data_IF_517484142892
#
_entry.id   IF_517484142892
#
_cell.length_a   1.000
_cell.length_b   1.000
_cell.length_c   1.000
_cell.angle_alpha   90.00
_cell.angle_beta   90.00
_cell.angle_gamma   90.00
#
_symmetry.space_group_name_H-M   'P 1'
#
loop_
_entity.id
_entity.type
_entity.pdbx_description
1 polymer ?
#
# COMPACT_ATOMS: atom_id res chain seq x y z
N UNK A 1 -15.05 10.25 7.94
CA UNK A 1 -14.23 9.21 8.82
C UNK A 1 -13.36 8.20 7.14
N UNK A 2 -12.49 7.72 7.47
CA UNK A 2 -12.25 7.20 6.02
C UNK A 2 -11.54 6.09 6.26
N UNK A 3 -11.93 4.53 6.10
CA UNK A 3 -11.20 3.40 6.30
C UNK A 3 -10.28 2.92 5.34
N UNK A 4 -9.26 2.30 5.26
CA UNK A 4 -8.55 1.70 4.04
C UNK A 4 -7.68 0.46 4.58
N UNK A 5 -8.28 -0.96 3.82
CA UNK A 5 -7.54 -1.59 3.99
C UNK A 5 -6.36 -1.74 3.17
N UNK A 6 -4.91 -1.89 3.76
CA UNK A 6 -3.82 -2.33 2.89
C UNK A 6 -3.11 -3.90 3.73
N UNK A 7 -2.79 -3.97 2.45
CA UNK A 7 -1.51 -5.12 2.48
C UNK A 7 -0.18 -4.97 2.41
N UNK A 8 0.52 -5.37 2.72
CA UNK A 8 2.31 -5.32 1.98
C UNK A 8 2.85 -6.46 1.64
N UNK A 9 3.08 -6.12 0.51
CA UNK A 9 3.59 -6.79 -0.41
C UNK A 9 4.88 -6.46 -1.42
N UNK A 10 5.39 -7.03 -2.44
CA UNK A 10 6.38 -6.76 -3.37
C UNK A 10 5.67 -7.16 -4.69
N UNK A 11 6.31 -6.23 -6.29
CA UNK A 11 6.10 -6.34 -7.41
C UNK A 11 6.98 -7.76 -7.24
N UNK A 12 6.63 -8.57 -8.12
CA UNK A 12 7.38 -9.71 -8.72
C UNK A 12 6.94 -10.14 -10.35
N UNK A 13 7.85 -10.12 -11.22
CA UNK A 13 8.11 -10.59 -12.64
C UNK A 13 7.28 -11.84 -12.41
N UNK A 14 6.50 -12.12 -13.27
CA UNK A 14 5.66 -13.87 -13.38
C UNK A 14 5.42 -13.81 -14.51
N UNK A 15 6.18 -14.69 -15.61
CA UNK A 15 6.23 -15.45 -16.82
C UNK A 15 5.23 -13.94 -17.70
N UNK A 16 6.08 -13.04 -17.59
CA UNK A 16 5.68 -12.11 -18.73
C UNK A 16 4.73 -10.40 -17.87
N UNK A 17 4.08 -11.27 -17.01
CA UNK A 17 3.75 -10.31 -16.50
C UNK A 17 4.12 -9.47 -14.27
N UNK A 18 3.89 -8.46 -14.23
CA UNK A 18 3.90 -8.09 -12.77
C UNK A 18 2.53 -8.38 -12.35
N UNK A 19 3.23 -9.57 -10.50
CA UNK A 19 2.24 -9.76 -9.52
C UNK A 19 2.55 -9.51 -8.28
N UNK A 20 1.20 -8.69 -7.72
CA UNK A 20 1.99 -8.47 -6.68
C UNK A 20 1.87 -9.38 -5.50
N UNK A 21 2.72 -9.52 -4.98
CA UNK A 21 2.86 -11.09 -4.10
C UNK A 21 2.79 -10.29 -2.84
N UNK A 22 1.57 -10.87 -1.67
CA UNK A 22 1.32 -10.02 -0.81
C UNK A 22 2.23 -10.86 0.60
N UNK A 23 2.81 -10.13 1.80
CA UNK A 23 3.56 -10.94 2.44
C UNK A 23 2.64 -11.23 3.45
N UNK A 24 2.10 -12.62 4.05
CA UNK A 24 1.43 -13.02 4.41
C UNK A 24 1.26 -13.27 6.38
N UNK A 25 3.46 -13.06 6.37
CA UNK A 25 3.41 -12.75 7.25
C UNK A 25 3.09 -11.18 8.25
N UNK A 26 2.97 -10.68 7.57
CA UNK A 26 2.87 -9.41 7.87
C UNK A 26 1.02 -8.73 8.26
N UNK A 27 0.41 -9.64 7.29
CA UNK A 27 -0.76 -9.42 7.67
C UNK A 27 -1.75 -8.42 6.73
N UNK A 28 -2.68 -8.07 6.85
CA UNK A 28 -3.41 -7.49 6.46
C UNK A 28 -3.49 -5.81 7.94
N UNK A 29 -3.52 -4.55 7.25
CA UNK A 29 -3.97 -3.55 8.62
C UNK A 29 -5.20 -2.80 7.85
N UNK A 30 -5.83 -2.39 8.99
CA UNK A 30 -7.23 -1.44 9.02
C UNK A 30 -6.61 -0.34 9.67
N UNK A 31 -6.19 1.06 8.31
CA UNK A 31 -5.98 2.29 8.64
C UNK A 31 -7.31 2.95 8.84
N UNK A 32 -7.60 4.12 9.78
CA UNK A 32 -8.40 4.90 10.00
C UNK A 32 -8.14 6.03 10.19
N UNK A 33 -8.37 7.02 8.78
CA UNK A 33 -8.24 8.38 9.13
C UNK A 33 -9.30 9.14 9.05
N UNK A 34 -8.87 10.39 9.61
CA UNK A 34 -10.05 11.76 9.87
C UNK A 34 -10.31 12.41 8.53
N UNK A 35 -10.76 13.46 8.57
CA UNK A 35 -10.93 14.49 7.43
C UNK A 35 -9.70 15.45 7.51
N UNK A 36 -9.34 16.03 6.45
CA UNK A 36 -7.85 17.18 6.55
C UNK A 36 -6.56 16.08 7.09
N UNK A 37 -6.14 14.83 7.51
CA UNK A 37 -5.33 14.49 6.95
C UNK A 37 -3.92 14.57 6.16
N UNK A 38 -2.97 14.88 6.60
CA UNK A 38 -2.14 14.87 5.77
C UNK A 38 -0.97 13.62 4.95
N UNK A 39 -0.89 13.76 3.74
CA UNK A 39 -0.24 12.50 3.50
C UNK A 39 1.16 12.13 4.15
N UNK A 40 2.13 12.94 4.68
CA UNK A 40 3.23 12.34 5.48
C UNK A 40 2.91 11.50 6.44
N UNK A 41 1.48 12.22 7.19
CA UNK A 41 1.24 11.68 8.32
C UNK A 41 0.59 9.99 8.23
N UNK A 42 -0.16 9.72 6.83
CA UNK A 42 -0.56 8.31 6.05
C UNK A 42 0.43 7.70 5.78
N UNK A 43 1.89 8.59 5.27
CA UNK A 43 2.82 7.55 5.32
C UNK A 43 3.81 7.28 6.36
N UNK A 44 3.31 8.08 7.76
CA UNK A 44 4.04 7.42 8.69
C UNK A 44 3.54 6.59 9.16
N UNK A 45 1.95 6.51 9.48
CA UNK A 45 1.07 5.47 9.62
C UNK A 45 1.73 4.43 9.26
N UNK A 46 1.13 4.46 8.14
CA UNK A 46 1.92 3.14 6.73
C UNK A 46 3.16 2.33 7.52
N UNK A 47 4.48 3.27 7.63
CA UNK A 47 5.37 2.47 7.74
C UNK A 47 5.94 2.41 9.31
N UNK A 48 4.69 2.74 10.34
CA UNK A 48 4.44 2.17 11.62
C UNK A 48 3.81 0.60 11.61
N UNK A 49 2.75 0.96 11.11
CA UNK A 49 2.42 -0.19 11.24
C UNK A 49 2.83 -1.70 10.37
N UNK A 50 3.42 -1.32 9.33
CA UNK A 50 4.13 -2.86 8.75
C UNK A 50 5.45 -2.61 9.10
N UNK A 51 5.94 -1.91 10.28
CA UNK A 51 7.48 -1.80 10.74
C UNK A 51 8.72 -2.04 9.39
N UNK A 52 8.19 -1.15 8.40
CA UNK A 52 8.80 -0.64 7.56
C UNK A 52 10.09 0.35 7.62
N UNK A 53 11.10 0.25 7.47
CA UNK A 53 12.23 1.28 7.51
C UNK A 53 12.29 2.55 6.53
N UNK A 54 12.07 3.61 7.07
CA UNK A 54 11.90 4.85 6.39
C UNK A 54 13.66 5.07 5.46
N UNK A 55 14.10 4.42 6.30
CA UNK A 55 15.73 4.55 5.60
C UNK A 55 15.87 3.48 3.82
N UNK A 56 15.52 4.37 3.24
CA UNK A 56 16.24 3.91 1.78
C UNK A 56 14.92 3.50 0.97
N UNK A 57 13.94 3.24 1.41
CA UNK A 57 12.82 2.99 1.00
C UNK A 57 12.13 4.17 0.58
N UNK A 58 11.63 4.63 -0.70
CA UNK A 58 10.63 5.19 -1.70
C UNK A 58 9.01 4.59 -1.35
N UNK A 59 8.20 4.73 -0.15
CA UNK A 59 7.23 4.27 -0.19
C UNK A 59 5.99 5.56 -1.40
N UNK A 60 5.71 4.26 -2.81
CA UNK A 60 4.91 4.88 -3.44
C UNK A 60 3.29 4.43 -3.29
N UNK A 61 2.87 4.98 -2.48
CA UNK A 61 1.13 5.06 -1.99
C UNK A 61 -0.08 5.19 -3.77
N UNK A 62 -0.12 3.72 -3.98
CA UNK A 62 -1.26 3.59 -5.06
C UNK A 62 -2.66 3.46 -4.41
N UNK A 63 -3.61 4.10 -4.91
CA UNK A 63 -5.17 3.48 -4.83
C UNK A 63 -5.51 2.71 -6.09
N UNK A 64 -6.25 1.82 -6.09
CA UNK A 64 -7.47 1.25 -7.20
C UNK A 64 -8.73 1.84 -6.90
N UNK A 65 -8.98 2.78 -7.70
CA UNK A 65 -10.49 2.95 -7.96
C UNK A 65 -11.42 1.40 -7.77
N UNK A 66 -12.90 1.34 -7.18
CA UNK A 66 -13.42 0.10 -7.73
C UNK A 66 -13.81 0.48 -9.25
N UNK A 67 -13.98 -0.57 -9.97
CA UNK A 67 -14.24 -0.29 -11.18
C UNK A 67 -13.39 -0.07 -12.37
N UNK A 68 -12.06 0.72 -12.15
CA UNK A 68 -10.75 0.84 -13.16
C UNK A 68 -10.24 -0.48 -13.16
N UNK A 69 -10.10 -1.39 -14.38
CA UNK A 69 -8.98 -1.91 -14.40
C UNK A 69 -7.68 -1.97 -14.09
N UNK A 70 -7.39 -2.32 -13.50
CA UNK A 70 -6.07 -2.16 -13.03
C UNK A 70 -4.49 -2.71 -14.26
N UNK A 71 -4.71 -2.61 -15.38
CA UNK A 71 -4.01 -2.82 -16.49
C UNK A 71 -3.32 -1.40 -17.41
N UNK A 72 -3.82 -0.29 -16.99
CA UNK A 72 -3.70 0.98 -17.41
C UNK A 72 -2.48 1.55 -17.02
N UNK A 73 -1.78 1.10 -16.13
CA UNK A 73 -0.62 1.58 -15.92
C UNK A 73 0.87 0.60 -16.14
N UNK A 74 0.93 0.43 -17.18
CA UNK A 74 2.04 0.09 -17.83
C UNK A 74 3.09 0.13 -18.43
#
# INVERSE_FOLDING_TARGET
>A
MLHLAGVLGEWKMNKGSWKFMVNTTAGGKLFTFREGLKFDDMVQMVHEDFGISRLGNELELSYALPGINASRYA
#
